data_IF_914361926248
#
_entry.id   IF_914361926248
#
_cell.length_a   1.000
_cell.length_b   1.000
_cell.length_c   1.000
_cell.angle_alpha   90.00
_cell.angle_beta   90.00
_cell.angle_gamma   90.00
#
_symmetry.space_group_name_H-M   'P 1'
#
loop_
_entity.id
_entity.type
_entity.pdbx_description
1 polymer ?
#
# COMPACT_ATOMS: atom_id res chain seq x y z
N UNK A 1 14.90 7.64 -14.55
CA UNK A 1 14.46 6.92 -13.98
C UNK A 1 14.99 6.69 -12.57
N UNK A 2 16.81 7.09 -12.38
CA UNK A 2 17.36 6.82 -11.00
C UNK A 2 16.97 8.06 -9.64
N UNK A 3 16.29 9.02 -10.29
CA UNK A 3 15.93 10.04 -9.95
C UNK A 3 14.88 10.01 -8.71
N UNK A 4 13.63 9.41 -9.24
CA UNK A 4 12.59 9.05 -8.37
C UNK A 4 12.85 8.18 -7.15
N UNK A 5 13.55 7.28 -6.96
CA UNK A 5 14.36 6.54 -5.68
C UNK A 5 15.01 7.44 -4.97
N UNK A 6 15.60 8.41 -4.92
CA UNK A 6 16.29 9.09 -3.83
C UNK A 6 14.92 10.13 -3.14
N UNK A 7 14.21 10.61 -3.56
CA UNK A 7 13.42 11.24 -3.60
C UNK A 7 11.96 10.89 -2.64
N UNK A 8 11.55 9.05 -2.67
CA UNK A 8 11.12 8.21 -1.63
C UNK A 8 12.33 8.03 -0.91
N UNK A 9 13.27 7.62 -0.99
CA UNK A 9 13.95 6.87 0.35
C UNK A 9 14.64 7.83 0.94
N UNK A 10 14.68 9.42 0.76
CA UNK A 10 16.02 10.34 1.42
C UNK A 10 14.55 10.56 3.02
N UNK A 11 13.24 11.19 2.55
CA UNK A 11 12.42 11.33 3.59
C UNK A 11 12.20 10.17 4.38
N UNK A 12 12.21 9.05 3.79
CA UNK A 12 12.10 7.71 4.81
C UNK A 12 13.35 7.73 6.05
N UNK A 13 14.56 7.89 5.00
CA UNK A 13 16.02 7.44 5.90
C UNK A 13 15.91 8.94 7.03
N UNK A 14 15.95 10.17 6.59
CA UNK A 14 16.29 11.72 7.59
C UNK A 14 14.69 11.03 8.55
N UNK A 15 14.19 10.98 8.29
CA UNK A 15 12.40 10.49 9.27
C UNK A 15 11.64 11.72 9.71
N UNK A 16 11.25 11.80 10.88
CA UNK A 16 10.55 12.59 11.51
C UNK A 16 9.95 13.91 10.62
N UNK A 17 10.10 15.42 10.70
CA UNK A 17 9.54 16.03 9.95
C UNK A 17 9.58 15.84 8.53
N UNK A 18 10.41 15.28 7.50
CA UNK A 18 10.72 15.07 6.38
C UNK A 18 9.92 13.70 6.01
N UNK A 19 9.84 12.98 6.74
CA UNK A 19 8.96 11.54 6.47
C UNK A 19 8.15 12.12 6.26
N UNK A 20 6.89 12.96 7.26
CA UNK A 20 5.67 13.52 7.71
C UNK A 20 5.11 14.40 6.28
N UNK A 21 5.91 14.73 5.71
CA UNK A 21 5.39 15.88 4.71
C UNK A 21 5.67 15.42 3.39
N UNK A 22 6.38 14.06 3.20
CA UNK A 22 7.00 13.31 1.79
C UNK A 22 5.28 12.52 1.94
N UNK A 23 5.02 11.40 2.99
CA UNK A 23 3.47 11.13 3.12
C UNK A 23 2.17 11.77 2.86
N UNK A 24 2.35 12.99 3.76
CA UNK A 24 1.68 13.78 2.94
C UNK A 24 1.31 14.33 1.79
N UNK A 25 2.32 14.47 1.20
CA UNK A 25 2.53 14.58 -0.25
C UNK A 25 2.14 13.43 -1.28
N UNK A 26 2.66 12.07 -0.89
CA UNK A 26 2.40 10.97 -1.55
C UNK A 26 1.02 10.59 -1.49
N UNK A 27 0.46 10.50 0.36
CA UNK A 27 -0.93 10.48 -0.19
C UNK A 27 -2.44 11.52 -0.47
N UNK A 28 -1.71 12.86 -0.02
CA UNK A 28 -2.40 13.68 -1.37
C UNK A 28 -2.18 13.29 -2.83
N UNK A 29 -1.24 12.86 -3.71
CA UNK A 29 -0.90 12.74 -5.21
C UNK A 29 -1.79 11.60 -5.25
N UNK A 30 -1.75 10.15 -4.32
CA UNK A 30 -2.36 9.06 -4.69
C UNK A 30 -4.03 9.47 -4.63
N UNK A 31 -4.90 10.28 -3.88
CA UNK A 31 -5.96 10.50 -3.27
C UNK A 31 -6.64 11.18 -4.79
N UNK A 32 -5.67 12.25 -5.55
CA UNK A 32 -5.62 13.30 -6.47
C UNK A 32 -5.95 12.13 -8.07
N UNK A 33 -4.88 11.22 -7.79
CA UNK A 33 -4.84 10.37 -9.13
C UNK A 33 -6.13 9.64 -8.77
N UNK A 34 -6.35 9.25 -8.49
CA UNK A 34 -7.75 8.48 -7.63
C UNK A 34 -9.48 8.78 -8.36
N UNK A 35 -9.62 10.30 -7.20
CA UNK A 35 -10.20 11.05 -7.56
C UNK A 35 -10.18 11.61 -9.29
N UNK A 36 -9.36 11.58 -10.01
CA UNK A 36 -9.56 11.94 -11.37
C UNK A 36 -10.00 10.99 -12.66
N UNK A 37 -9.66 10.07 -12.16
CA UNK A 37 -10.15 8.57 -12.14
C UNK A 37 -11.96 8.67 -12.55
N UNK A 38 -12.85 9.08 -11.76
CA UNK A 38 -13.88 8.88 -11.22
C UNK A 38 -14.42 10.16 -11.81
N UNK A 39 -13.86 11.26 -12.39
CA UNK A 39 -14.38 12.55 -13.11
C UNK A 39 -14.95 13.16 -12.00
N UNK A 40 -14.76 13.51 -10.77
CA UNK A 40 -15.72 14.14 -10.05
C UNK A 40 -15.20 15.63 -10.39
N UNK A 41 -16.63 16.70 -10.28
CA UNK A 41 -16.10 17.99 -10.67
C UNK A 41 -15.73 19.20 -9.72
N UNK A 42 -15.65 18.26 -9.07
CA UNK A 42 -15.19 19.05 -7.53
C UNK A 42 -14.00 18.50 -7.01
N UNK A 43 -12.99 17.96 -7.58
CA UNK A 43 -11.94 17.47 -7.48
C UNK A 43 -11.10 18.34 -6.44
N UNK A 44 -10.70 19.55 -7.07
CA UNK A 44 -9.73 20.18 -6.45
C UNK A 44 -10.14 20.36 -5.20
N UNK A 45 -11.53 20.76 -4.94
CA UNK A 45 -11.86 20.78 -3.33
C UNK A 45 -12.33 19.67 -2.47
N UNK A 46 -12.42 18.86 -2.97
CA UNK A 46 -12.10 17.13 -2.14
C UNK A 46 -10.72 16.99 -1.79
N UNK A 47 -9.79 17.28 -2.81
CA UNK A 47 -7.92 17.34 -2.89
C UNK A 47 -7.84 18.36 -1.45
N UNK A 48 -8.30 19.32 -1.17
CA UNK A 48 -7.94 20.36 -0.46
C UNK A 48 -8.35 20.22 0.92
N UNK A 49 -10.05 19.38 1.10
CA UNK A 49 -10.43 18.58 2.05
C UNK A 49 -9.64 17.40 2.51
N UNK A 50 -9.34 17.03 1.59
CA UNK A 50 -8.36 15.63 2.00
C UNK A 50 -7.01 16.13 2.33
N UNK A 51 -6.13 16.81 2.47
CA UNK A 51 -5.13 17.36 2.49
C UNK A 51 -5.81 18.20 4.27
N UNK A 52 -6.89 18.61 4.62
CA UNK A 52 -6.63 19.21 5.80
C UNK A 52 -6.95 17.80 6.46
N UNK A 53 -7.64 17.12 5.87
CA UNK A 53 -7.81 15.86 7.00
C UNK A 53 -6.75 15.33 7.24
N UNK A 54 -5.82 15.16 6.67
CA UNK A 54 -4.19 14.44 6.80
C UNK A 54 -3.74 15.26 7.88
N UNK A 55 -3.86 16.55 7.83
CA UNK A 55 -3.14 17.63 8.50
C UNK A 55 -3.24 17.82 9.97
N UNK A 56 -4.93 17.57 9.88
CA UNK A 56 -5.98 17.31 11.48
C UNK A 56 -4.69 15.90 11.88
N UNK A 57 -5.20 14.61 10.96
CA UNK A 57 -4.76 13.29 11.50
C UNK A 57 -3.46 13.05 11.75
N UNK A 58 -2.12 14.05 11.49
CA UNK A 58 -1.01 14.08 12.01
C UNK A 58 -1.23 14.71 13.44
N UNK A 59 -1.91 15.74 13.29
CA UNK A 59 -1.81 16.65 14.79
C UNK A 59 -2.70 15.75 16.59
N UNK A 60 -3.59 14.98 15.44
CA UNK A 60 -4.04 13.80 16.33
C UNK A 60 -3.05 12.69 17.14
N UNK A 61 -2.18 12.17 15.88
CA UNK A 61 -1.10 10.76 15.74
C UNK A 61 0.15 11.48 16.37
N UNK A 62 0.10 12.77 16.37
CA UNK A 62 1.07 13.14 18.10
C UNK A 62 0.85 13.51 19.61
N UNK A 63 -0.17 13.80 19.46
CA UNK A 63 -0.87 14.08 20.82
C UNK A 63 -0.96 12.74 21.87
N UNK A 64 -1.50 11.76 20.85
CA UNK A 64 -2.25 10.19 21.33
C UNK A 64 -1.65 9.16 20.88
N UNK A 65 -0.67 9.10 20.55
CA UNK A 65 -0.42 7.64 19.33
C UNK A 65 -0.63 6.33 19.93
N UNK A 66 -0.44 5.86 20.82
CA UNK A 66 -1.30 4.90 21.35
C UNK A 66 -2.73 4.23 20.96
N UNK A 67 -3.42 5.43 20.93
CA UNK A 67 -4.81 5.21 20.63
C UNK A 67 -5.17 6.25 18.58
N UNK A 68 -4.57 6.99 18.26
CA UNK A 68 -4.74 7.60 17.13
C UNK A 68 -4.83 7.00 16.15
N UNK A 69 -4.15 6.11 16.05
CA UNK A 69 -4.35 4.63 15.27
C UNK A 69 -6.06 4.44 14.98
N UNK A 70 -6.91 3.96 16.03
CA UNK A 70 -7.52 3.48 16.13
C UNK A 70 -8.97 4.75 15.76
N UNK A 71 -8.70 5.67 16.55
CA UNK A 71 -9.47 6.93 16.64
C UNK A 71 -9.31 7.45 15.02
N UNK A 72 -8.14 7.76 14.48
CA UNK A 72 -8.18 8.25 13.09
C UNK A 72 -8.77 6.93 11.83
N UNK A 73 -9.24 5.75 12.14
CA UNK A 73 -9.84 4.57 11.66
C UNK A 73 -11.35 5.09 12.00
N UNK A 74 -11.32 5.26 13.01
CA UNK A 74 -13.18 5.40 13.00
C UNK A 74 -13.89 6.36 12.67
N UNK A 75 -12.93 7.38 12.95
CA UNK A 75 -13.48 8.79 12.06
C UNK A 75 -13.28 8.73 10.57
N UNK A 76 -12.72 8.05 10.20
CA UNK A 76 -12.71 7.46 8.87
C UNK A 76 -13.78 6.78 8.17
N UNK A 77 -14.51 5.60 9.20
CA UNK A 77 -15.77 4.85 8.91
C UNK A 77 -16.87 5.91 9.58
N UNK A 78 -16.71 6.60 10.09
CA UNK A 78 -17.91 7.63 10.71
C UNK A 78 -18.24 8.57 9.62
N UNK A 79 -16.69 9.46 9.08
CA UNK A 79 -16.91 10.18 8.20
C UNK A 79 -17.45 9.72 6.68
N UNK A 80 -17.14 8.80 6.75
CA UNK A 80 -17.87 8.20 5.43
C UNK A 80 -19.06 7.71 5.28
N UNK A 81 -19.38 7.06 6.30
CA UNK A 81 -20.69 7.00 6.59
C UNK A 81 -21.92 8.39 6.53
N UNK A 82 -21.25 9.29 7.12
CA UNK A 82 -21.86 10.93 7.46
C UNK A 82 -21.97 11.38 6.23
N UNK A 83 -21.04 11.28 5.11
CA UNK A 83 -20.85 12.04 3.78
C UNK A 83 -21.84 11.10 3.11
N UNK A 84 -21.98 10.23 3.32
CA UNK A 84 -22.79 9.01 2.27
C UNK A 84 -24.50 9.55 2.64
N UNK A 85 -24.42 9.63 3.87
CA UNK A 85 -25.96 9.99 4.41
C UNK A 85 -26.54 11.22 3.87
N UNK A 86 -25.48 12.33 4.24
CA UNK A 86 -25.95 14.04 3.91
C UNK A 86 -25.71 14.11 2.43
N UNK A 87 -24.73 13.41 1.47
CA UNK A 87 -24.17 14.32 0.42
C UNK A 87 -24.57 12.81 -0.94
N UNK A 88 -25.37 11.87 -0.36
CA UNK A 88 -25.93 10.94 -1.28
C UNK A 88 -24.43 10.41 -2.20
N UNK A 89 -23.42 10.56 -1.75
CA UNK A 89 -21.76 10.59 -2.57
C UNK A 89 -21.93 8.83 -3.30
N UNK A 90 -21.57 8.83 -4.06
CA UNK A 90 -21.19 7.21 -5.12
C UNK A 90 -20.40 6.49 -4.24
N UNK A 91 -20.22 5.19 -4.15
CA UNK A 91 -19.73 3.96 -3.35
C UNK A 91 -18.35 4.23 -3.67
N UNK A 92 -18.15 4.37 -4.60
CA UNK A 92 -16.48 4.80 -5.57
C UNK A 92 -15.78 5.91 -4.79
N UNK A 93 -16.70 7.07 -4.70
CA UNK A 93 -16.03 8.19 -3.96
C UNK A 93 -14.78 7.68 -2.54
N UNK A 94 -16.44 6.79 -1.86
CA UNK A 94 -15.81 6.99 -0.10
C UNK A 94 -14.89 5.65 -0.56
N UNK A 95 -14.92 5.07 -1.46
CA UNK A 95 -13.68 3.70 -1.30
C UNK A 95 -12.46 4.36 -1.60
N UNK A 96 -12.19 5.47 -2.03
CA UNK A 96 -11.25 6.11 -2.83
C UNK A 96 -10.77 7.11 -1.39
N UNK A 97 -11.80 7.39 -0.60
CA UNK A 97 -11.03 8.28 0.62
C UNK A 97 -10.58 7.06 1.63
N UNK A 98 -11.21 5.97 1.58
CA UNK A 98 -11.01 4.90 2.39
C UNK A 98 -9.09 4.20 1.99
N UNK A 99 -9.65 4.08 0.83
CA UNK A 99 -8.27 3.97 0.63
C UNK A 99 -6.85 4.75 0.60
N UNK A 100 -7.43 5.58 -0.58
CA UNK A 100 -6.23 6.68 0.42
C UNK A 100 -5.41 7.30 1.60
N UNK A 101 -6.67 6.77 2.50
CA UNK A 101 -6.38 7.39 3.68
C UNK A 101 -5.73 6.41 4.73
N UNK A 102 -5.93 5.15 4.37
CA UNK A 102 -5.27 3.78 4.88
C UNK A 102 -4.35 3.87 4.36
N UNK A 103 -3.85 3.84 3.33
CA UNK A 103 -1.99 3.92 2.96
C UNK A 103 -1.53 4.80 3.66
N UNK A 104 -2.01 5.83 3.80
CA UNK A 104 -1.23 6.96 4.78
C UNK A 104 -1.14 6.34 6.25
N UNK A 105 -2.20 5.98 6.82
CA UNK A 105 -2.17 5.43 7.71
C UNK A 105 -1.26 4.02 7.97
N UNK A 106 -1.32 3.69 7.28
CA UNK A 106 -0.18 2.47 7.32
C UNK A 106 1.07 2.67 7.53
N UNK A 107 1.28 3.25 6.31
CA UNK A 107 2.68 3.92 6.09
C UNK A 107 3.27 4.37 7.93
N UNK A 108 2.71 5.45 8.19
CA UNK A 108 2.43 6.05 9.28
C UNK A 108 2.82 5.42 10.51
N UNK A 109 1.96 4.48 10.78
CA UNK A 109 1.92 3.27 11.67
C UNK A 109 3.13 2.55 11.87
N UNK A 110 3.39 1.99 10.73
CA UNK A 110 4.94 0.90 10.32
C UNK A 110 6.34 1.80 10.63
N UNK A 111 6.16 3.25 10.26
CA UNK A 111 7.42 4.06 10.32
C UNK A 111 7.39 4.16 12.17
N UNK A 112 6.47 4.59 12.81
CA UNK A 112 6.54 4.70 14.42
C UNK A 112 6.93 3.46 15.26
N UNK A 113 6.61 1.99 14.58
CA UNK A 113 7.16 0.57 15.30
C UNK A 113 8.48 0.65 15.72
N UNK A 114 8.89 0.54 16.86
CA UNK A 114 9.76 0.61 17.55
C UNK A 114 10.89 1.51 17.70
N UNK A 115 12.00 1.49 17.72
CA UNK A 115 13.12 2.59 17.16
C UNK A 115 12.96 3.22 16.15
N UNK A 116 13.42 4.01 15.90
CA UNK A 116 13.38 4.97 14.33
C UNK A 116 14.29 4.06 13.23
N UNK A 117 15.24 3.53 13.82
CA UNK A 117 15.53 2.36 12.78
C UNK A 117 14.98 1.18 12.38
N UNK A 118 14.35 0.38 13.57
CA UNK A 118 13.23 -0.64 13.39
C UNK A 118 11.97 -0.31 12.52
N UNK A 119 11.35 1.05 12.45
CA UNK A 119 10.25 1.66 11.33
C UNK A 119 10.74 1.83 10.47
N UNK A 120 12.37 1.91 10.08
CA UNK A 120 12.79 2.18 8.48
C UNK A 120 12.54 0.75 8.19
N UNK A 121 13.39 -0.15 8.61
CA UNK A 121 13.21 -1.60 8.34
C UNK A 121 12.12 -2.59 7.69
N UNK A 122 11.12 -1.88 8.66
CA UNK A 122 9.93 -2.58 8.28
C UNK A 122 9.14 -2.10 7.05
N UNK A 123 9.49 -0.52 7.05
CA UNK A 123 9.06 0.12 5.85
C UNK A 123 10.10 -0.95 4.53
N UNK A 124 11.24 -0.84 4.70
CA UNK A 124 12.15 -1.52 3.32
C UNK A 124 11.50 -2.71 3.34
N UNK A 125 11.33 -3.47 4.33
CA UNK A 125 10.88 -5.08 4.11
C UNK A 125 9.57 -5.06 3.59
N UNK A 126 8.34 -4.25 3.91
CA UNK A 126 7.32 -3.73 3.48
C UNK A 126 7.46 -4.01 1.63
N UNK A 127 8.23 -2.60 1.36
CA UNK A 127 8.62 -2.81 -0.06
C UNK A 127 9.08 -3.78 -0.85
N UNK A 128 10.44 -4.49 -0.18
CA UNK A 128 11.27 -5.53 -0.71
C UNK A 128 9.85 -7.02 -1.23
N UNK A 129 9.35 -7.20 -0.11
CA UNK A 129 7.87 -8.27 -0.22
C UNK A 129 7.18 -8.15 -1.42
N UNK A 130 6.65 -6.91 -1.03
CA UNK A 130 5.93 -6.45 -2.44
C UNK A 130 6.40 -6.58 -3.98
N UNK A 131 7.98 -6.01 -3.91
CA UNK A 131 8.57 -6.13 -5.19
C UNK A 131 8.94 -7.85 -5.48
N UNK A 132 9.38 -8.13 -4.29
CA UNK A 132 9.67 -9.55 -5.28
C UNK A 132 8.41 -10.81 -5.41
N UNK A 133 7.15 -10.08 -4.72
CA UNK A 133 6.09 -10.77 -4.95
C UNK A 133 5.43 -11.10 -6.24
N UNK A 134 5.19 -9.61 -6.27
CA UNK A 134 5.09 -8.96 -8.00
C UNK A 134 5.90 -9.37 -8.73
N UNK A 135 7.62 -9.48 -8.95
CA UNK A 135 8.62 -10.19 -9.71
C UNK A 135 8.28 -11.58 -10.30
N UNK A 136 8.35 -12.18 -8.87
CA UNK A 136 7.98 -13.40 -9.19
C UNK A 136 6.88 -14.30 -9.85
N UNK A 137 5.58 -13.47 -8.86
CA UNK A 137 4.69 -13.21 -9.78
C UNK A 137 4.71 -13.65 -11.45
N UNK A 138 5.11 -12.53 -11.32
CA UNK A 138 4.53 -12.36 -12.79
C UNK A 138 5.80 -13.49 -13.95
N UNK A 139 7.13 -13.21 -13.43
CA UNK A 139 7.93 -14.51 -14.17
C UNK A 139 7.28 -16.11 -13.60
N UNK A 140 6.89 -16.41 -12.65
CA UNK A 140 6.40 -17.69 -12.47
C UNK A 140 4.90 -18.06 -13.22
N UNK A 141 4.24 -16.80 -13.80
CA UNK A 141 3.13 -16.68 -14.35
C UNK A 141 3.32 -17.03 -15.80
N UNK A 142 4.46 -16.58 -16.26
CA UNK A 142 4.96 -16.51 -17.86
C UNK A 142 5.82 -17.46 -18.03
N UNK A 143 6.41 -18.30 -17.00
CA UNK A 143 7.48 -19.51 -17.59
C UNK A 143 6.33 -21.13 -17.40
N UNK A 144 5.60 -21.01 -16.37
CA UNK A 144 4.76 -21.91 -15.72
C UNK A 144 3.12 -21.58 -15.61
N UNK A 145 2.67 -20.76 -16.38
CA UNK A 145 1.29 -20.26 -16.15
C UNK A 145 0.22 -20.58 -16.93
N UNK A 146 -0.47 -21.95 -16.50
CA UNK A 146 -1.68 -22.81 -17.43
C UNK A 146 -3.15 -22.03 -16.99
N UNK A 147 -3.34 -21.77 -15.57
CA UNK A 147 -4.69 -21.33 -14.99
C UNK A 147 -4.41 -20.29 -14.93
N UNK A 148 -5.19 -19.62 -15.40
CA UNK A 148 -6.22 -18.17 -15.25
C UNK A 148 -7.57 -18.09 -14.28
N UNK A 149 -6.67 -17.23 -13.04
CA UNK A 149 -7.59 -17.41 -11.52
C UNK A 149 -8.44 -16.06 -11.61
N UNK A 150 -8.30 -14.83 -12.56
CA UNK A 150 -8.83 -13.99 -12.19
C UNK A 150 -9.08 -13.15 -13.99
N UNK A 151 -10.08 -13.89 -14.72
CA UNK A 151 -9.76 -13.58 -16.16
C UNK A 151 -10.83 -12.41 -16.64
N UNK A 152 -11.98 -12.19 -15.49
CA UNK A 152 -12.41 -10.66 -15.26
C UNK A 152 -11.73 -9.48 -15.01
N UNK A 153 -11.02 -9.74 -13.57
CA UNK A 153 -10.34 -8.34 -12.88
C UNK A 153 -9.02 -8.84 -13.73
N UNK A 154 -7.80 -9.55 -13.77
CA UNK A 154 -6.64 -9.36 -14.47
C UNK A 154 -6.04 -10.87 -15.21
N UNK A 155 -6.52 -10.43 -16.61
CA UNK A 155 -6.44 -11.65 -17.62
C UNK A 155 -5.20 -12.23 -17.76
N UNK A 156 -3.88 -11.74 -16.89
CA UNK A 156 -2.71 -12.44 -17.33
C UNK A 156 -2.14 -13.17 -15.83
N UNK A 157 -3.18 -12.97 -14.85
CA UNK A 157 -2.87 -13.72 -13.37
C UNK A 157 -3.66 -15.32 -13.87
N UNK A 158 -2.08 -16.12 -13.24
CA UNK A 158 -2.06 -17.80 -13.41
C UNK A 158 -1.86 -18.17 -11.77
N UNK A 159 -2.89 -18.97 -11.58
CA UNK A 159 -2.59 -19.84 -10.06
C UNK A 159 -1.07 -20.20 -10.07
N UNK A 160 -0.53 -20.67 -11.18
CA UNK A 160 1.16 -20.92 -10.82
C UNK A 160 1.88 -20.03 -10.36
N UNK A 161 1.31 -18.57 -11.02
CA UNK A 161 1.94 -16.93 -11.00
C UNK A 161 1.76 -16.77 -9.83
N UNK A 162 0.51 -16.75 -9.15
CA UNK A 162 0.06 -16.53 -7.68
C UNK A 162 0.82 -17.27 -6.39
N UNK A 163 1.43 -18.86 -6.75
CA UNK A 163 1.84 -19.58 -5.94
C UNK A 163 3.41 -19.19 -5.91
N UNK A 164 3.85 -18.72 -7.43
CA UNK A 164 5.33 -17.73 -7.00
C UNK A 164 5.12 -16.50 -6.15
N UNK A 165 3.97 -15.75 -6.83
CA UNK A 165 3.97 -14.42 -5.75
C UNK A 165 3.80 -15.24 -4.17
N UNK A 166 3.38 -15.85 -3.92
CA UNK A 166 3.21 -16.17 -2.37
C UNK A 166 4.46 -16.82 -1.87
N UNK A 167 5.56 -18.07 -2.22
CA UNK A 167 6.60 -18.26 -1.85
C UNK A 167 7.57 -17.63 -2.08
N UNK A 168 7.84 -17.56 -3.02
CA UNK A 168 9.43 -16.10 -3.29
C UNK A 168 9.66 -15.15 -2.33
N UNK A 169 8.95 -14.29 -1.50
CA UNK A 169 9.62 -13.97 -0.70
C UNK A 169 10.12 -14.41 0.40
N UNK A 170 9.49 -15.44 1.10
CA UNK A 170 9.86 -16.54 1.99
C UNK A 170 11.46 -16.69 1.42
N UNK A 171 11.41 -17.53 0.66
CA UNK A 171 12.41 -18.10 0.09
C UNK A 171 13.35 -17.30 -0.09
N UNK A 172 13.48 -16.09 -0.83
CA UNK A 172 14.71 -15.14 -0.72
C UNK A 172 14.79 -14.31 0.57
N UNK A 173 13.90 -14.07 1.22
CA UNK A 173 14.65 -13.93 2.43
C UNK A 173 14.99 -14.66 3.44
N UNK A 174 15.02 -16.30 3.05
CA UNK A 174 15.93 -17.41 4.07
C UNK A 174 17.03 -16.93 3.14
N UNK A 175 17.47 -17.09 1.87
CA UNK A 175 18.71 -17.29 1.14
C UNK A 175 19.41 -15.64 1.90
N UNK A 176 18.66 -14.63 2.04
CA UNK A 176 19.36 -13.37 2.62
C UNK A 176 19.83 -13.80 3.59
N UNK A 177 18.99 -14.52 4.58
CA UNK A 177 19.79 -14.61 5.88
C UNK A 177 20.72 -15.95 6.01
N UNK A 178 21.00 -16.32 5.31
CA UNK A 178 22.35 -17.49 4.98
C UNK A 178 23.55 -16.98 4.71
N UNK A 179 23.65 -15.61 3.64
CA UNK A 179 24.08 -14.88 3.20
C UNK A 179 24.82 -13.96 4.39
N UNK A 180 24.08 -13.47 5.06
CA UNK A 180 24.20 -12.48 6.23
C UNK A 180 24.42 -13.49 7.35
N UNK A 181 24.52 -14.46 7.44
CA UNK A 181 25.11 -15.28 8.82
C UNK A 181 23.21 -14.46 10.03
N UNK A 182 22.34 -14.08 9.23
CA UNK A 182 21.40 -13.61 10.67
C UNK A 182 20.54 -14.37 11.52
N UNK A 183 20.61 -14.98 12.19
CA UNK A 183 19.73 -15.55 13.78
C UNK A 183 18.28 -15.74 13.42
N UNK A 184 17.72 -15.96 11.81
CA UNK A 184 16.08 -15.98 11.40
C UNK A 184 16.00 -17.54 11.68
N UNK A 185 16.33 -18.53 12.61
CA UNK A 185 16.13 -19.05 13.10
C UNK A 185 14.56 -20.60 13.46
N UNK A 186 14.17 -19.08 13.42
CA UNK A 186 12.31 -19.20 13.91
C UNK A 186 11.81 -19.32 12.57
N UNK A 187 11.36 -20.85 12.22
CA UNK A 187 10.48 -21.10 10.89
C UNK A 187 9.26 -20.05 10.58
N UNK A 188 8.49 -19.69 11.94
CA UNK A 188 7.67 -18.66 11.83
C UNK A 188 7.95 -17.40 10.73
N UNK A 189 9.09 -17.16 11.10
CA UNK A 189 9.18 -15.60 10.56
C UNK A 189 9.04 -15.92 8.94
N UNK A 190 8.94 -16.98 8.56
CA UNK A 190 8.84 -17.25 6.88
C UNK A 190 7.79 -17.39 6.41
N UNK A 191 6.54 -18.27 7.42
CA UNK A 191 5.32 -18.38 7.25
C UNK A 191 4.36 -16.65 7.16
N UNK A 192 4.78 -15.75 8.54
CA UNK A 192 4.38 -14.42 8.37
C UNK A 192 4.84 -13.81 7.08
N UNK A 193 5.86 -13.99 6.57
CA UNK A 193 6.55 -13.05 5.00
C UNK A 193 5.56 -13.70 3.81
N UNK A 194 4.99 -15.04 4.23
CA UNK A 194 4.40 -15.49 2.96
C UNK A 194 3.11 -14.91 3.44
N UNK A 195 2.43 -15.20 4.83
CA UNK A 195 1.18 -14.29 5.03
C UNK A 195 1.00 -12.88 4.32
N UNK A 196 2.23 -12.20 4.61
CA UNK A 196 2.09 -11.02 3.87
C UNK A 196 2.45 -10.64 2.59
N UNK A 197 2.84 -11.33 1.63
CA UNK A 197 2.79 -11.94 0.29
C UNK A 197 1.36 -11.70 -0.29
N UNK A 198 0.52 -12.44 0.93
CA UNK A 198 -0.87 -12.43 0.28
C UNK A 198 -1.38 -10.99 0.24
N UNK A 199 -0.96 -10.53 0.99
CA UNK A 199 -0.86 -8.88 1.12
C UNK A 199 -0.97 -8.01 -0.40
N UNK A 200 0.60 -8.34 -0.82
CA UNK A 200 0.66 -7.92 -1.97
C UNK A 200 -0.13 -8.51 -3.47
N UNK A 201 -0.57 -9.71 -3.56
CA UNK A 201 -1.81 -10.13 -4.21
C UNK A 201 -2.71 -9.46 -4.10
N UNK A 202 -3.22 -9.73 -3.26
CA UNK A 202 -4.87 -9.11 -2.54
C UNK A 202 -5.13 -7.41 -3.35
N UNK A 203 -4.13 -6.86 -2.46
CA UNK A 203 -3.49 -5.04 -3.34
C UNK A 203 -3.92 -4.82 -4.36
N UNK A 204 -2.82 -5.79 -5.45
CA UNK A 204 -3.24 -5.63 -7.24
C UNK A 204 -4.14 -6.24 -7.46
N UNK A 205 -4.88 -7.02 -6.70
CA UNK A 205 -6.50 -7.51 -7.09
C UNK A 205 -7.43 -6.13 -7.15
N UNK A 206 -7.59 -5.54 -5.86
CA UNK A 206 -8.02 -4.54 -5.27
C UNK A 206 -8.20 -3.55 -6.53
N UNK A 207 -6.45 -2.93 -6.97
CA UNK A 207 -6.04 -2.19 -7.57
C UNK A 207 -6.97 -1.99 -9.23
N UNK A 208 -6.55 -4.00 -9.43
CA UNK A 208 -6.84 -3.78 -10.81
C UNK A 208 -8.81 -4.44 -10.82
N UNK A 209 -9.28 -4.20 -9.92
CA UNK A 209 -10.51 -4.38 -9.82
C UNK A 209 -11.14 -3.48 -10.24
N UNK A 210 -10.47 -1.92 -8.95
CA UNK A 210 -10.75 -1.02 -9.39
C UNK A 210 -10.97 -0.14 -10.67
N UNK A 211 -9.65 -0.30 -11.65
CA UNK A 211 -9.25 -0.06 -12.55
C UNK A 211 -10.18 -0.69 -13.70
N UNK A 212 -10.78 -1.70 -13.44
CA UNK A 212 -11.68 -2.09 -14.35
C UNK A 212 -12.96 -1.92 -14.57
N UNK A 213 -13.90 -1.78 -13.18
CA UNK A 213 -14.87 -0.73 -13.34
C UNK A 213 -15.22 0.67 -13.60
N UNK A 214 -13.98 1.12 -14.11
CA UNK A 214 -14.21 2.62 -14.68
C UNK A 214 -13.49 1.94 -16.07
N UNK A 215 -13.37 1.02 -16.65
CA UNK A 215 -12.79 0.84 -17.48
C UNK A 215 -11.39 1.18 -18.12
N UNK A 216 -10.60 1.26 -17.38
CA UNK A 216 -9.09 1.62 -17.84
C UNK A 216 -7.98 0.77 -17.48
N UNK A 217 -7.45 0.97 -17.85
CA UNK A 217 -5.85 -0.24 -17.51
C UNK A 217 -4.83 0.32 -16.77
N UNK A 218 -4.50 1.58 -16.98
CA UNK A 218 -3.61 2.33 -16.34
C UNK A 218 -4.52 3.56 -15.07
N UNK A 219 -4.02 3.64 -14.25
CA UNK A 219 -4.52 4.67 -13.42
C UNK A 219 -4.48 6.23 -13.90
N UNK A 220 -3.22 6.21 -14.41
CA UNK A 220 -2.74 7.50 -15.03
C UNK A 220 -1.28 7.73 -15.46
N UNK A 221 -0.84 8.85 -16.27
CA UNK A 221 0.38 8.96 -16.72
C UNK A 221 1.44 9.43 -15.86
N UNK A 222 0.89 9.83 -14.75
CA UNK A 222 1.81 10.50 -13.23
C UNK A 222 3.51 10.14 -13.47
N UNK A 223 3.74 9.47 -13.52
CA UNK A 223 4.93 8.24 -13.58
C UNK A 223 4.91 8.20 -15.54
N UNK A 224 6.13 9.41 -15.57
CA UNK A 224 6.18 8.93 -17.46
C UNK A 224 6.74 7.28 -17.42
N UNK A 225 6.17 6.90 -18.54
CA UNK A 225 6.68 5.32 -19.13
C UNK A 225 6.14 4.07 -17.68
N UNK A 226 5.99 4.93 -16.89
CA UNK A 226 5.94 3.71 -15.49
C UNK A 226 3.88 3.48 -14.74
N UNK A 227 2.99 4.11 -15.62
CA UNK A 227 1.97 4.62 -15.09
C UNK A 227 1.41 5.28 -14.12
N UNK A 228 0.43 4.96 -12.91
CA UNK A 228 0.07 6.21 -12.25
C UNK A 228 0.87 5.92 -10.76
N UNK A 229 0.82 6.15 -9.70
CA UNK A 229 0.94 6.16 -8.49
C UNK A 229 0.16 4.74 -7.61
N UNK A 230 -1.14 4.59 -8.21
CA UNK A 230 -2.16 3.80 -7.66
C UNK A 230 -1.41 2.25 -8.79
N UNK A 231 -1.01 2.10 -9.73
CA UNK A 231 -0.21 0.61 -10.33
C UNK A 231 1.10 0.43 -9.33
N UNK A 232 1.66 0.92 -8.65
CA UNK A 232 2.42 1.05 -7.56
C UNK A 232 2.99 0.82 -6.01
N UNK A 233 1.64 1.26 -6.00
CA UNK A 233 1.51 1.16 -4.26
C UNK A 233 0.33 0.51 -4.17
N UNK A 234 -0.67 -0.12 -4.27
CA UNK A 234 -1.58 -1.25 -4.78
C UNK A 234 -0.71 -2.40 -3.79
N UNK A 235 0.14 -3.00 -4.73
CA UNK A 235 0.52 -4.44 -3.65
C UNK A 235 1.41 -3.61 -2.05
N UNK A 236 2.06 -2.75 -2.53
CA UNK A 236 2.60 -2.42 -1.34
C UNK A 236 1.89 -1.75 -0.08
N UNK A 237 0.63 -1.27 -0.15
CA UNK A 237 -0.07 -0.99 0.44
C UNK A 237 -0.95 -2.32 1.12
N UNK A 238 -1.20 -3.00 0.16
CA UNK A 238 -1.58 -5.11 0.53
C UNK A 238 -0.48 -5.17 1.41
N UNK A 239 0.38 -5.26 1.81
CA UNK A 239 1.54 -5.92 2.51
C UNK A 239 1.59 -5.20 3.75
N UNK A 240 1.25 -3.95 3.64
CA UNK A 240 1.68 -3.51 5.04
C UNK A 240 0.51 -3.41 5.50
N UNK A 241 -0.82 -3.38 5.29
CA UNK A 241 -1.73 -3.77 6.17
C UNK A 241 -1.71 -5.03 6.66
N UNK A 242 -1.33 -6.29 6.13
CA UNK A 242 -1.17 -7.45 6.33
C UNK A 242 0.29 -7.29 7.68
N UNK A 243 1.01 -6.32 7.18
CA UNK A 243 2.17 -6.36 8.39
C UNK A 243 1.33 -5.67 9.57
N UNK A 244 1.14 -4.48 9.76
CA UNK A 244 0.53 -4.21 10.99
C UNK A 244 -0.77 -5.18 11.25
N UNK A 245 -1.19 -5.71 11.07
CA UNK A 245 -2.55 -7.23 11.65
C UNK A 245 -0.98 -8.44 12.39
N UNK A 246 -0.28 -8.64 11.57
CA UNK A 246 0.20 -9.55 12.08
C UNK A 246 1.37 -8.90 13.49
N UNK A 247 1.99 -7.59 13.32
CA UNK A 247 2.49 -6.88 14.41
C UNK A 247 2.19 -7.19 15.40
N UNK A 248 0.28 -6.87 15.47
CA UNK A 248 -0.77 -6.49 16.54
C UNK A 248 -0.89 -7.90 17.33
N UNK A 249 -0.41 -9.46 16.82
CA UNK A 249 -0.76 -10.58 17.12
C UNK A 249 0.15 -11.47 17.61
N UNK A 250 1.51 -11.04 17.04
CA UNK A 250 3.15 -11.49 17.43
C UNK A 250 3.62 -10.63 18.17
#
# INVERSE_FOLDING_TARGET
RLIILPIFFLPMYLGGIYFKIALICVSTLFFYELITIINHAERKVATILYLCFLCVSLFILKIAPDVAFSICLAALVVGSILIKLVYKVNFWFQAIIGYSYLSFLVFYQIRLQGNPTDGLISIFLVILIAVISDSFGYFGGQLFGRKKIFPYISPNKTLEGTLFAFFTPAIFIFFLALIFEADFNNSIIYIIISIMALGAILGDLIGSYFKRNFKIKNSSNLLPGHGGLLDRMDSIVGVGIFFIILDQIT
#
